data_IF_050942007311
#
_entry.id   IF_050942007311
#
_cell.length_a   1.000
_cell.length_b   1.000
_cell.length_c   1.000
_cell.angle_alpha   90.00
_cell.angle_beta   90.00
_cell.angle_gamma   90.00
#
_symmetry.space_group_name_H-M   'P 1'
#
loop_
_entity.id
_entity.type
_entity.pdbx_description
1 polymer ?
#
# COMPACT_ATOMS: atom_id res chain seq x y z
N UNK A 1 18.63 -27.09 -4.11
CA UNK A 1 17.78 -26.59 -3.23
C UNK A 1 17.48 -24.84 -3.01
N UNK A 2 16.50 -24.54 -3.62
CA UNK A 2 16.18 -23.07 -3.23
C UNK A 2 15.80 -22.63 -2.02
N UNK A 3 16.79 -21.78 -1.32
CA UNK A 3 16.45 -21.47 0.03
C UNK A 3 15.44 -20.42 -0.11
N UNK A 4 14.31 -20.31 -0.01
CA UNK A 4 13.49 -18.84 0.09
C UNK A 4 13.84 -18.16 1.80
N UNK A 5 14.10 -17.13 0.43
CA UNK A 5 15.06 -15.93 1.64
C UNK A 5 14.00 -15.39 2.42
N UNK A 6 12.86 -15.56 2.10
CA UNK A 6 11.55 -14.26 2.26
C UNK A 6 10.96 -15.24 3.51
N UNK A 7 11.27 -15.83 4.53
CA UNK A 7 10.43 -15.68 5.81
C UNK A 7 11.59 -14.43 7.07
N UNK A 8 12.21 -14.13 6.50
CA UNK A 8 12.72 -12.66 7.95
C UNK A 8 11.27 -12.30 8.72
N UNK A 9 10.86 -13.42 9.63
CA UNK A 9 9.33 -13.60 10.12
C UNK A 9 10.46 -12.59 11.45
N UNK A 10 10.61 -11.32 11.26
CA UNK A 10 10.44 -11.21 12.96
C UNK A 10 10.06 -11.61 14.03
N UNK A 11 11.05 -12.37 14.84
CA UNK A 11 10.50 -13.43 16.00
C UNK A 11 10.83 -11.86 16.98
N UNK A 12 9.69 -11.47 17.44
CA UNK A 12 9.04 -10.84 18.46
C UNK A 12 9.35 -11.75 19.79
N UNK A 13 9.91 -11.05 20.80
CA UNK A 13 10.45 -11.95 21.91
C UNK A 13 8.75 -12.35 22.98
N UNK A 14 8.38 -13.47 22.75
CA UNK A 14 7.15 -13.65 23.32
C UNK A 14 6.30 -13.60 24.40
N UNK A 15 7.06 -11.97 24.94
CA UNK A 15 6.68 -11.38 25.70
C UNK A 15 5.67 -9.88 25.76
N UNK A 16 5.61 -9.30 24.51
CA UNK A 16 5.36 -8.47 24.19
C UNK A 16 3.37 -8.78 23.79
N UNK A 17 2.68 -8.81 24.49
CA UNK A 17 1.22 -8.70 24.71
C UNK A 17 0.97 -7.47 23.24
N UNK A 18 0.29 -7.94 22.26
CA UNK A 18 -0.28 -7.18 21.50
C UNK A 18 -1.19 -6.17 21.94
N UNK A 19 -1.65 -5.12 21.61
CA UNK A 19 -2.86 -4.42 21.82
C UNK A 19 -4.13 -5.51 22.05
N UNK A 20 -4.89 -5.26 22.94
CA UNK A 20 -6.10 -5.85 22.39
C UNK A 20 -7.27 -6.25 21.59
N UNK A 21 -7.12 -4.76 20.68
CA UNK A 21 -7.68 -4.07 19.78
C UNK A 21 -7.25 -4.21 18.41
N UNK A 22 -5.72 -4.78 18.20
CA UNK A 22 -5.52 -4.39 16.60
C UNK A 22 -6.56 -4.70 15.28
N UNK A 23 -6.80 -3.80 14.68
CA UNK A 23 -7.68 -3.92 13.73
C UNK A 23 -6.39 -4.31 12.17
N UNK A 24 -7.08 -4.46 11.38
CA UNK A 24 -6.62 -4.70 9.66
C UNK A 24 -6.77 -3.30 9.39
N UNK A 25 -5.54 -2.57 8.60
CA UNK A 25 -5.67 -1.52 8.30
C UNK A 25 -4.68 -1.52 6.78
N UNK A 26 -5.77 -1.30 5.57
CA UNK A 26 -4.84 -1.23 4.84
C UNK A 26 -3.62 0.01 4.26
N UNK A 27 -2.59 -0.71 3.76
CA UNK A 27 -1.57 0.14 3.90
C UNK A 27 -1.71 0.93 2.18
N UNK A 28 -1.29 -0.43 1.41
CA UNK A 28 -1.91 0.15 -0.15
C UNK A 28 -2.69 -0.60 -0.83
N UNK A 29 -3.79 -0.54 -1.45
CA UNK A 29 -4.69 -1.14 -2.88
C UNK A 29 -4.58 -0.62 -3.90
N UNK A 30 -3.94 -0.27 -4.86
CA UNK A 30 -3.39 0.14 -5.57
C UNK A 30 -3.63 -0.64 -7.32
N UNK A 31 -4.89 -0.59 -8.06
CA UNK A 31 -5.05 -1.43 -9.23
C UNK A 31 -4.54 -0.26 -10.24
N UNK A 32 -3.64 -1.03 -11.01
CA UNK A 32 -2.80 -0.50 -12.11
C UNK A 32 -2.92 -1.28 -13.55
N UNK A 33 -2.43 -0.54 -14.85
CA UNK A 33 -1.72 -1.63 -15.60
C UNK A 33 -1.23 -2.38 -15.93
N UNK A 34 0.28 -1.83 -14.79
CA UNK A 34 1.65 -2.92 -15.05
C UNK A 34 2.36 -2.21 -13.46
N UNK A 35 2.78 -2.90 -13.02
CA UNK A 35 3.63 -2.78 -11.60
C UNK A 35 5.08 -3.43 -11.91
N UNK A 36 6.03 -2.51 -11.77
CA UNK A 36 7.22 -2.82 -11.93
C UNK A 36 8.06 -2.60 -10.56
N UNK A 37 8.94 -3.95 -10.43
CA UNK A 37 9.56 -3.97 -8.95
C UNK A 37 10.72 -4.10 -9.19
N UNK A 38 11.92 -3.49 -8.44
CA UNK A 38 13.57 -3.23 -8.35
C UNK A 38 13.69 -3.73 -6.66
N UNK A 39 14.79 -4.17 -6.85
CA UNK A 39 15.49 -4.13 -5.29
C UNK A 39 15.18 -2.68 -4.73
N UNK A 40 15.38 -1.72 -5.15
CA UNK A 40 15.11 -0.66 -4.56
C UNK A 40 13.76 0.56 -4.77
N UNK A 41 12.94 0.40 -5.40
CA UNK A 41 11.61 1.01 -6.14
C UNK A 41 10.63 0.17 -6.63
N UNK A 42 9.17 0.60 -6.77
CA UNK A 42 8.26 0.19 -7.09
C UNK A 42 7.72 1.36 -8.31
N UNK A 43 6.79 0.58 -9.39
CA UNK A 43 6.49 2.07 -10.27
C UNK A 43 5.45 1.36 -10.57
N UNK A 44 4.46 2.13 -9.81
CA UNK A 44 2.82 2.29 -10.74
C UNK A 44 2.39 2.59 -11.72
N UNK A 45 2.36 1.97 -13.23
CA UNK A 45 2.09 2.29 -14.16
C UNK A 45 0.24 2.30 -15.03
N UNK A 46 0.11 3.90 -15.06
CA UNK A 46 -1.20 3.14 -15.67
C UNK A 46 -2.91 3.32 -14.86
N UNK A 47 -2.90 3.82 -13.61
CA UNK A 47 -3.79 3.34 -12.17
C UNK A 47 -5.08 3.55 -12.79
N UNK A 48 -5.81 2.20 -13.06
CA UNK A 48 -7.14 2.06 -13.02
C UNK A 48 -8.82 2.64 -12.39
N UNK A 49 -8.99 3.70 -12.49
CA UNK A 49 -10.14 3.94 -11.99
C UNK A 49 -11.28 4.31 -13.00
N UNK A 50 -10.85 4.98 -14.04
CA UNK A 50 -11.82 4.61 -15.12
C UNK A 50 -11.63 3.97 -16.36
N UNK A 51 -12.46 3.45 -16.87
CA UNK A 51 -12.04 2.59 -18.26
C UNK A 51 -12.97 2.69 -19.47
N UNK A 52 -12.49 3.21 -20.69
CA UNK A 52 -13.42 2.75 -21.79
C UNK A 52 -13.39 1.68 -22.17
N UNK A 53 -15.05 1.14 -23.01
CA UNK A 53 -14.86 0.17 -23.96
C UNK A 53 -15.95 0.60 -24.60
N UNK A 54 -15.42 -0.19 -26.36
CA UNK A 54 -16.79 0.01 -26.94
C UNK A 54 -17.59 -1.52 -27.22
N UNK A 55 -16.81 -2.35 -26.53
CA UNK A 55 -17.70 -3.61 -26.68
C UNK A 55 -17.71 -4.26 -25.31
N UNK A 56 -19.37 -4.95 -25.02
CA UNK A 56 -19.37 -5.99 -23.89
C UNK A 56 -19.33 -7.45 -23.80
N UNK A 57 -19.44 -8.77 -23.27
CA UNK A 57 -18.24 -8.52 -22.18
C UNK A 57 -17.02 -8.44 -23.01
N UNK A 58 -16.09 -7.52 -21.72
CA UNK A 58 -14.77 -7.20 -22.00
C UNK A 58 -14.12 -8.15 -21.08
N UNK A 59 -12.42 -8.48 -20.98
CA UNK A 59 -11.94 -8.61 -20.36
C UNK A 59 -10.46 -7.77 -20.64
N UNK A 60 -10.41 -7.72 -18.97
CA UNK A 60 -8.93 -6.95 -19.06
C UNK A 60 -8.15 -7.35 -18.03
N UNK A 61 -7.06 -7.46 -18.08
CA UNK A 61 -5.65 -7.39 -17.47
C UNK A 61 -5.64 -6.52 -16.20
N UNK A 62 -5.15 -6.89 -14.88
CA UNK A 62 -4.96 -5.44 -14.57
C UNK A 62 -3.97 -6.20 -13.13
N UNK A 63 -2.66 -5.15 -12.79
CA UNK A 63 -2.00 -5.56 -11.65
C UNK A 63 -2.54 -4.88 -10.38
N UNK A 64 -3.05 -5.78 -9.25
CA UNK A 64 -3.48 -4.97 -8.16
C UNK A 64 -2.19 -5.39 -7.28
N UNK A 65 -1.71 -4.24 -6.53
CA UNK A 65 -0.41 -4.01 -5.52
C UNK A 65 -1.26 -3.99 -4.19
N UNK A 66 -0.90 -4.86 -2.95
CA UNK A 66 -1.82 -4.77 -1.66
C UNK A 66 -0.75 -4.62 -0.85
N UNK A 67 -0.90 -3.86 0.10
CA UNK A 67 -0.10 -3.67 1.49
C UNK A 67 -1.64 -3.85 2.94
N UNK A 68 -1.09 -4.83 3.36
CA UNK A 68 -1.59 -4.52 4.77
C UNK A 68 -0.83 -4.68 5.76
N UNK A 69 -1.37 -4.35 7.00
CA UNK A 69 -0.77 -4.39 8.62
C UNK A 69 -2.05 -4.89 9.38
N UNK A 70 -1.51 -5.89 10.08
CA UNK A 70 -2.80 -6.33 11.06
C UNK A 70 -2.17 -7.36 11.87
N UNK A 71 -3.13 -8.35 12.86
CA UNK A 71 -2.59 -9.12 13.99
C UNK A 71 -1.90 -10.13 13.20
N UNK A 72 -1.20 -10.86 14.05
CA UNK A 72 -0.39 -11.97 13.41
C UNK A 72 -1.52 -13.19 13.95
N UNK A 73 -2.14 -13.90 13.30
CA UNK A 73 -2.90 -15.26 13.70
C UNK A 73 -3.12 -15.50 11.80
N UNK A 74 -4.13 -16.54 12.05
CA UNK A 74 -4.55 -17.10 10.87
C UNK A 74 -5.20 -16.45 10.10
N UNK A 75 -5.30 -16.05 8.76
CA UNK A 75 -6.21 -15.38 7.73
C UNK A 75 -6.95 -15.72 6.61
N UNK A 76 -8.56 -15.62 6.60
CA UNK A 76 -8.36 -16.03 5.44
C UNK A 76 -9.28 -14.47 4.03
N UNK A 77 -8.10 -14.03 3.10
CA UNK A 77 -8.63 -13.20 2.16
C UNK A 77 -8.66 -13.40 0.86
N UNK A 78 -10.39 -12.61 0.62
CA UNK A 78 -10.39 -12.57 -0.65
C UNK A 78 -10.57 -11.15 -1.44
N UNK A 79 -10.23 -11.56 -2.63
CA UNK A 79 -10.05 -10.47 -3.56
C UNK A 79 -11.35 -10.34 -5.03
N UNK A 80 -12.22 -9.50 -4.55
CA UNK A 80 -13.78 -9.80 -4.98
C UNK A 80 -13.56 -8.82 -6.13
N UNK A 81 -14.76 -9.15 -7.61
CA UNK A 81 -14.77 -7.74 -7.94
C UNK A 81 -16.77 -8.07 -8.33
N UNK A 82 -17.34 -6.66 -7.37
CA UNK A 82 -18.75 -6.62 -7.28
C UNK A 82 -19.25 -5.91 -8.73
N UNK A 83 -19.90 -6.30 -9.63
CA UNK A 83 -20.64 -5.35 -10.58
C UNK A 83 -21.73 -5.10 -10.17
N UNK A 84 -22.02 -3.99 -11.29
CA UNK A 84 -23.30 -3.02 -11.14
C UNK A 84 -24.50 -3.76 -10.89
N UNK A 85 -24.72 -5.01 -11.31
CA UNK A 85 -26.06 -5.74 -11.75
C UNK A 85 -25.96 -7.42 -11.25
N UNK A 86 -25.26 -7.86 -11.45
CA UNK A 86 -24.81 -9.01 -11.33
C UNK A 86 -23.97 -9.54 -9.40
N UNK A 87 -23.89 -10.97 -9.05
CA UNK A 87 -23.39 -10.92 -8.11
C UNK A 87 -21.47 -10.94 -8.00
N UNK A 88 -21.18 -10.64 -6.85
CA UNK A 88 -19.81 -10.27 -6.67
C UNK A 88 -19.14 -11.70 -6.91
N UNK A 89 -18.20 -11.44 -8.09
CA UNK A 89 -17.20 -12.42 -8.29
C UNK A 89 -15.67 -12.92 -7.82
N UNK A 90 -15.37 -14.29 -6.67
CA UNK A 90 -14.14 -14.11 -6.32
C UNK A 90 -13.29 -13.66 -7.42
N UNK A 91 -11.98 -13.17 -7.70
CA UNK A 91 -10.78 -13.13 -8.33
C UNK A 91 -10.16 -13.95 -7.63
N UNK A 92 -9.57 -13.55 -6.47
CA UNK A 92 -8.26 -14.30 -5.71
C UNK A 92 -8.75 -14.58 -4.32
N UNK A 93 -8.23 -15.87 -4.13
CA UNK A 93 -8.59 -16.26 -2.27
C UNK A 93 -7.55 -16.64 -1.68
N UNK A 94 -6.74 -16.50 -1.11
CA UNK A 94 -5.31 -16.96 -0.13
C UNK A 94 -6.20 -16.99 1.88
N UNK A 95 -5.76 -18.28 2.22
CA UNK A 95 -5.15 -18.70 3.66
C UNK A 95 -3.49 -18.30 3.53
N UNK A 96 -3.69 -17.38 4.80
CA UNK A 96 -1.88 -16.90 5.10
C UNK A 96 -2.19 -17.64 6.67
N UNK A 97 -1.10 -17.99 6.85
CA UNK A 97 -0.53 -18.36 8.41
C UNK A 97 0.75 -17.73 8.60
N UNK A 98 0.09 -16.79 9.93
CA UNK A 98 1.41 -15.76 10.60
C UNK A 98 1.56 -16.02 12.01
N UNK A 99 2.72 -16.17 11.88
CA UNK A 99 3.57 -16.53 13.23
C UNK A 99 4.50 -14.79 13.94
N UNK A 100 4.07 -13.91 13.35
CA UNK A 100 4.72 -12.66 14.01
C UNK A 100 3.86 -11.58 14.26
N UNK A 101 4.73 -11.08 15.24
CA UNK A 101 3.74 -9.50 14.98
C UNK A 101 4.95 -8.37 15.07
N UNK A 102 4.39 -7.66 14.90
CA UNK A 102 3.23 -7.18 13.82
C UNK A 102 2.86 -7.70 12.77
N UNK A 103 2.50 -7.66 12.05
CA UNK A 103 1.94 -8.87 10.82
C UNK A 103 1.62 -7.22 9.92
N UNK A 104 2.85 -7.42 8.79
CA UNK A 104 2.89 -6.75 7.31
C UNK A 104 2.27 -7.23 6.55
N UNK A 105 2.13 -7.46 5.16
CA UNK A 105 1.72 -7.92 4.09
C UNK A 105 1.72 -7.46 2.62
N UNK A 106 2.42 -7.39 2.07
CA UNK A 106 2.45 -6.81 1.25
C UNK A 106 2.76 -8.33 -0.23
N UNK A 107 2.05 -7.90 -1.54
CA UNK A 107 1.80 -8.91 -2.75
C UNK A 107 1.13 -7.72 -3.67
N UNK A 108 1.35 -8.38 -4.96
CA UNK A 108 1.22 -8.18 -6.35
C UNK A 108 0.12 -9.10 -6.78
N UNK A 109 -0.82 -9.11 -7.16
CA UNK A 109 -1.67 -10.09 -8.06
C UNK A 109 -1.86 -9.45 -9.23
N UNK A 110 -1.81 -10.77 -10.44
CA UNK A 110 -2.29 -10.34 -11.80
C UNK A 110 -3.81 -10.61 -11.95
N UNK A 111 -4.91 -9.68 -12.02
CA UNK A 111 -6.36 -10.12 -12.14
C UNK A 111 -7.24 -9.96 -13.41
N UNK A 112 -7.77 -10.97 -13.56
CA UNK A 112 -8.56 -10.65 -14.82
C UNK A 112 -9.66 -10.32 -14.73
N UNK A 113 -10.25 -8.94 -15.28
CA UNK A 113 -11.68 -8.44 -14.81
C UNK A 113 -12.37 -8.81 -16.07
N UNK A 114 -13.23 -9.24 -15.61
CA UNK A 114 -14.34 -9.46 -16.20
C UNK A 114 -15.66 -8.39 -16.32
N UNK A 115 -15.67 -7.52 -17.59
CA UNK A 115 -16.38 -5.87 -17.10
C UNK A 115 -17.56 -6.39 -18.03
N UNK A 116 -19.04 -6.78 -18.17
CA UNK A 116 -20.24 -7.19 -18.76
C UNK A 116 -20.73 -6.17 -19.26
N UNK A 117 -20.93 -4.65 -18.46
CA UNK A 117 -21.36 -3.77 -18.65
C UNK A 117 -20.72 -2.46 -18.31
N UNK A 118 -20.95 -1.20 -19.43
CA UNK A 118 -20.97 0.05 -18.72
C UNK A 118 -21.19 0.24 -17.05
N UNK A 119 -20.62 0.82 -16.47
CA UNK A 119 -21.31 1.07 -14.74
C UNK A 119 -20.05 1.12 -13.66
N UNK A 120 -20.50 1.21 -13.16
CA UNK A 120 -19.34 0.91 -11.00
C UNK A 120 -19.47 -0.20 -10.75
N UNK A 121 -17.45 -0.73 -10.80
CA UNK A 121 -17.70 -2.08 -10.75
C UNK A 121 -16.34 -1.64 -9.15
N UNK A 122 -16.67 -2.78 -8.27
CA UNK A 122 -15.84 -2.35 -6.60
C UNK A 122 -14.58 -3.46 -6.81
N UNK A 123 -13.77 -3.22 -6.64
CA UNK A 123 -12.76 -4.46 -6.30
C UNK A 123 -12.71 -4.47 -4.89
N UNK A 124 -13.24 -5.17 -4.08
CA UNK A 124 -12.87 -5.20 -2.91
C UNK A 124 -12.01 -6.49 -1.78
N UNK A 125 -11.03 -6.12 -0.67
CA UNK A 125 -10.13 -7.26 -0.44
C UNK A 125 -11.24 -6.91 1.16
N UNK A 126 -11.36 -8.41 1.05
CA UNK A 126 -11.89 -8.80 2.60
C UNK A 126 -11.36 -10.06 3.25
N UNK A 127 -11.11 -9.59 4.12
CA UNK A 127 -10.06 -10.00 5.18
C UNK A 127 -10.92 -10.53 6.93
N UNK A 128 -11.23 -11.47 6.74
CA UNK A 128 -11.84 -12.32 8.11
C UNK A 128 -13.41 -11.81 7.54
N UNK A 129 -13.99 -12.16 6.98
CA UNK A 129 -15.59 -11.81 6.21
C UNK A 129 -15.73 -10.28 6.67
N UNK A 130 -14.77 -9.17 6.80
CA UNK A 130 -14.64 -7.72 6.84
C UNK A 130 -13.76 -7.48 5.59
N UNK A 131 -14.71 -6.08 4.94
CA UNK A 131 -14.15 -5.05 3.79
C UNK A 131 -12.77 -4.59 4.27
N UNK A 132 -12.04 -4.86 3.74
CA UNK A 132 -10.81 -3.74 4.61
C UNK A 132 -10.20 -2.51 3.59
N UNK A 133 -10.83 -3.06 1.90
CA UNK A 133 -10.30 -2.22 1.43
C UNK A 133 -11.54 -2.15 0.21
N UNK A 134 -12.10 -0.93 -0.68
CA UNK A 134 -12.70 -1.64 -1.84
C UNK A 134 -12.85 -0.27 -2.99
N UNK A 135 -12.20 -0.43 -3.99
CA UNK A 135 -11.89 0.63 -4.63
C UNK A 135 -12.56 0.47 -5.97
N UNK A 136 -13.16 1.66 -6.50
CA UNK A 136 -14.31 1.92 -7.63
C UNK A 136 -13.59 2.04 -8.97
N UNK A 137 -14.09 1.23 -9.82
CA UNK A 137 -13.47 1.69 -11.26
C UNK A 137 -15.04 1.61 -12.17
N UNK A 138 -15.11 2.81 -12.39
CA UNK A 138 -15.98 3.24 -13.18
C UNK A 138 -15.83 3.30 -14.53
N UNK A 139 -16.59 2.14 -15.77
CA UNK A 139 -16.49 2.16 -17.05
C UNK A 139 -17.56 2.86 -18.04
N UNK A 140 -17.16 3.88 -18.60
CA UNK A 140 -17.44 4.09 -19.54
C UNK A 140 -18.12 3.36 -21.17
N UNK A 141 -19.07 3.60 -21.93
CA UNK A 141 -19.22 2.80 -23.40
C UNK A 141 -18.28 3.91 -24.03
N UNK A 142 -17.45 3.26 -24.86
CA UNK A 142 -16.69 4.13 -26.34
C UNK A 142 -17.77 4.56 -26.79
N UNK A 143 -18.19 5.64 -27.32
CA UNK A 143 -18.39 6.27 -28.47
C UNK A 143 -17.45 6.17 -29.73
N UNK A 144 -18.32 5.02 -30.89
CA UNK A 144 -17.37 5.22 -32.05
C UNK A 144 -17.78 6.62 -32.65
N UNK A 145 -18.89 7.24 -33.28
CA UNK A 145 -18.87 8.19 -33.72
C UNK A 145 -18.26 9.70 -33.34
N UNK A 146 -17.39 9.51 -31.88
CA UNK A 146 -16.73 10.35 -31.56
C UNK A 146 -15.27 10.27 -31.99
N UNK A 147 -13.99 11.66 -31.93
CA UNK A 147 -12.62 11.18 -32.28
C UNK A 147 -12.42 10.91 -31.12
N UNK A 148 -11.45 10.03 -30.91
CA UNK A 148 -10.63 9.60 -29.79
C UNK A 148 -10.27 10.51 -29.01
N UNK A 149 -9.76 12.03 -29.48
CA UNK A 149 -9.93 12.83 -28.19
C UNK A 149 -11.36 13.68 -27.63
N UNK A 150 -12.35 13.57 -28.53
CA UNK A 150 -13.11 13.50 -27.87
C UNK A 150 -13.84 12.79 -26.67
N UNK A 151 -13.42 11.74 -26.97
CA UNK A 151 -13.97 10.42 -25.84
C UNK A 151 -13.03 10.23 -24.76
N UNK A 152 -11.82 10.27 -25.14
CA UNK A 152 -10.75 10.89 -23.71
C UNK A 152 -10.87 12.43 -22.97
N UNK A 153 -11.79 13.01 -23.67
CA UNK A 153 -12.50 14.59 -23.02
C UNK A 153 -13.81 14.18 -22.10
N UNK A 154 -14.06 13.62 -22.39
CA UNK A 154 -15.31 13.14 -22.10
C UNK A 154 -15.46 12.14 -20.42
N UNK A 155 -14.25 11.44 -21.13
CA UNK A 155 -14.03 10.58 -19.67
C UNK A 155 -13.30 11.53 -18.61
N UNK A 156 -12.03 12.21 -18.84
CA UNK A 156 -12.17 13.17 -18.26
C UNK A 156 -12.54 13.99 -17.19
N UNK A 157 -13.87 14.80 -18.25
CA UNK A 157 -14.97 15.17 -17.73
C UNK A 157 -15.79 14.37 -16.86
N UNK A 158 -16.21 13.43 -17.21
CA UNK A 158 -16.72 12.08 -16.13
C UNK A 158 -15.55 12.24 -14.93
N UNK A 159 -14.57 11.86 -15.01
CA UNK A 159 -13.87 11.73 -13.52
C UNK A 159 -13.48 12.62 -12.75
N UNK A 160 -13.59 14.04 -12.94
CA UNK A 160 -13.35 15.12 -12.50
C UNK A 160 -15.03 15.81 -12.22
N UNK A 161 -16.17 15.64 -12.47
CA UNK A 161 -17.30 15.55 -12.02
C UNK A 161 -17.81 14.31 -11.50
N UNK A 162 -17.46 12.96 -11.30
CA UNK A 162 -18.30 11.90 -10.36
C UNK A 162 -18.40 12.41 -8.29
N UNK A 163 -19.43 12.59 -8.14
CA UNK A 163 -19.94 13.20 -6.92
C UNK A 163 -20.69 11.76 -6.34
N UNK A 164 -20.30 10.49 -6.97
CA UNK A 164 -21.90 9.81 -6.27
C UNK A 164 -21.31 9.51 -4.95
N UNK A 165 -22.34 9.91 -3.84
CA UNK A 165 -22.20 9.95 -2.25
C UNK A 165 -22.21 8.46 -1.46
N UNK A 166 -22.69 7.60 -2.12
CA UNK A 166 -23.01 6.90 -1.45
C UNK A 166 -21.67 5.82 -0.79
N UNK A 167 -20.42 6.38 -1.77
CA UNK A 167 -19.50 5.32 -1.49
C UNK A 167 -18.21 5.26 -0.90
N UNK A 168 -17.73 6.63 -0.82
CA UNK A 168 -16.02 6.70 -0.45
C UNK A 168 -16.10 7.49 0.65
N UNK A 169 -16.10 6.64 1.95
CA UNK A 169 -15.49 7.94 3.07
C UNK A 169 -13.89 7.71 2.73
N UNK A 170 -13.27 9.29 3.03
CA UNK A 170 -12.10 8.83 2.74
C UNK A 170 -10.93 8.02 3.36
N UNK A 171 -10.37 7.56 2.23
CA UNK A 171 -9.43 6.56 2.94
C UNK A 171 -7.97 6.48 2.05
N UNK A 172 -7.17 5.87 2.77
CA UNK A 172 -5.57 5.98 1.92
C UNK A 172 -5.59 4.20 1.07
N UNK A 173 -5.18 5.15 -0.29
CA UNK A 173 -4.87 4.05 -1.75
C UNK A 173 -3.30 3.83 -1.14
N UNK A 174 -2.51 4.60 -1.44
CA UNK A 174 -0.92 4.12 -0.82
C UNK A 174 -0.44 5.04 0.63
N UNK A 175 -0.03 4.54 1.22
CA UNK A 175 0.39 4.93 2.36
C UNK A 175 2.16 4.46 2.27
N UNK A 176 3.05 4.93 2.03
CA UNK A 176 4.84 4.49 2.42
C UNK A 176 5.65 5.52 3.04
N UNK A 177 6.38 5.03 3.62
CA UNK A 177 7.61 5.81 3.99
C UNK A 177 8.56 5.59 2.96
N UNK A 178 9.44 6.36 2.59
CA UNK A 178 10.88 6.40 1.55
C UNK A 178 12.10 6.75 1.79
N UNK A 179 12.77 6.56 1.87
CA UNK A 179 14.43 7.82 1.84
C UNK A 179 14.38 8.75 0.59
N UNK A 180 14.19 8.36 -0.11
CA UNK A 180 14.34 9.56 -1.57
C UNK A 180 12.49 9.69 -2.06
N UNK A 181 12.14 11.00 -2.27
CA UNK A 181 11.16 11.65 -2.94
C UNK A 181 10.87 10.89 -4.10
N UNK A 182 9.52 10.69 -3.69
CA UNK A 182 8.60 10.16 -4.86
C UNK A 182 8.49 10.61 -5.96
N UNK A 183 8.80 10.34 -6.96
CA UNK A 183 8.49 9.99 -8.49
C UNK A 183 7.06 10.57 -8.68
N UNK A 184 6.31 11.70 -9.47
CA UNK A 184 5.15 11.05 -10.13
C UNK A 184 4.95 11.93 -11.50
N UNK A 185 4.42 11.35 -12.67
CA UNK A 185 4.23 12.27 -13.84
C UNK A 185 2.53 11.81 -14.13
N UNK A 186 2.13 11.80 -15.00
CA UNK A 186 0.50 11.54 -15.10
C UNK A 186 0.18 10.12 -15.66
N UNK A 187 0.88 9.34 -15.79
CA UNK A 187 0.55 7.83 -15.85
C UNK A 187 1.34 7.30 -14.57
N UNK A 188 2.44 7.45 -14.25
CA UNK A 188 3.57 6.85 -13.20
C UNK A 188 3.79 7.29 -12.00
N UNK A 189 3.95 6.59 -11.26
CA UNK A 189 4.62 7.29 -9.78
C UNK A 189 5.19 5.81 -9.31
N UNK A 190 6.81 6.74 -9.18
CA UNK A 190 7.75 6.04 -9.01
C UNK A 190 8.47 6.10 -7.44
N UNK A 191 8.04 4.88 -6.33
CA UNK A 191 9.16 4.98 -5.38
C UNK A 191 9.98 4.40 -5.09
N UNK A 192 10.90 5.14 -4.51
CA UNK A 192 12.64 4.60 -4.59
C UNK A 192 12.80 4.77 -2.81
N UNK A 193 13.33 3.81 -2.47
CA UNK A 193 13.99 3.66 -1.32
C UNK A 193 13.04 3.56 0.07
N UNK A 194 11.80 2.24 0.06
CA UNK A 194 11.16 2.00 0.31
C UNK A 194 11.38 1.21 1.67
N UNK A 195 11.19 1.76 2.92
CA UNK A 195 11.95 0.81 3.87
C UNK A 195 11.12 0.63 5.01
N UNK A 196 11.58 -0.24 5.82
CA UNK A 196 10.64 -0.76 7.25
C UNK A 196 12.09 -0.93 8.18
N UNK A 197 13.08 -1.06 8.25
CA UNK A 197 13.73 -1.29 9.16
C UNK A 197 15.27 -0.08 8.77
N UNK A 198 15.56 0.18 9.99
CA UNK A 198 16.77 1.01 10.21
C UNK A 198 18.50 0.21 10.81
N UNK A 199 19.12 0.15 10.72
CA UNK A 199 20.31 0.17 11.38
C UNK A 199 21.28 1.26 11.94
N UNK A 200 21.75 1.26 12.66
CA UNK A 200 22.61 2.44 13.22
C UNK A 200 23.82 2.03 14.19
N UNK A 201 24.51 2.69 14.76
CA UNK A 201 25.55 2.38 15.05
C UNK A 201 25.17 2.78 16.63
N UNK A 202 24.80 4.08 16.97
CA UNK A 202 24.53 5.00 17.61
C UNK A 202 23.04 5.51 18.35
N UNK A 203 22.79 5.57 19.42
CA UNK A 203 21.37 6.07 19.40
C UNK A 203 21.39 7.68 20.33
N UNK A 204 20.85 8.19 20.01
CA UNK A 204 19.33 8.66 19.29
C UNK A 204 19.90 8.81 17.64
N UNK A 205 19.43 8.38 16.91
CA UNK A 205 19.46 8.22 15.63
C UNK A 205 17.83 9.32 15.12
N UNK A 206 18.66 10.48 14.12
CA UNK A 206 17.63 10.80 13.71
C UNK A 206 17.92 11.05 12.05
N UNK A 207 17.03 11.12 11.27
CA UNK A 207 17.38 11.10 9.92
C UNK A 207 16.03 11.40 8.82
N UNK A 208 16.15 11.69 7.65
CA UNK A 208 15.38 12.78 6.96
C UNK A 208 14.41 11.76 5.82
N UNK A 209 13.35 11.33 6.14
CA UNK A 209 12.36 10.33 4.91
C UNK A 209 11.44 11.19 4.55
N UNK A 210 10.54 10.37 3.85
CA UNK A 210 9.26 11.20 2.92
C UNK A 210 8.02 9.88 3.47
N UNK A 211 7.29 10.73 3.95
CA UNK A 211 5.40 9.78 3.77
C UNK A 211 4.79 10.76 2.71
N UNK A 212 5.05 9.64 1.90
CA UNK A 212 4.04 9.49 0.39
C UNK A 212 2.43 8.84 0.69
N UNK A 213 1.45 9.38 -0.06
CA UNK A 213 0.17 9.04 0.32
C UNK A 213 -0.72 9.19 -0.76
N UNK A 214 -1.46 8.26 -1.36
CA UNK A 214 -2.85 8.48 -1.92
C UNK A 214 -4.18 9.01 -1.39
N UNK A 215 -4.90 9.66 -1.17
CA UNK A 215 -6.04 9.87 -0.77
C UNK A 215 -7.32 9.47 -1.76
N UNK A 216 -8.31 8.56 -1.77
CA UNK A 216 -9.33 8.97 -2.34
C UNK A 216 -10.60 9.33 -1.44
N UNK A 217 -11.19 10.06 -2.14
CA UNK A 217 -12.78 10.20 -0.87
C UNK A 217 -13.49 11.01 -2.13
N UNK A 218 -14.78 11.35 -1.54
CA UNK A 218 -15.83 12.15 -2.07
C UNK A 218 -15.18 13.78 -2.04
N UNK A 219 -15.81 14.32 -2.99
CA UNK A 219 -15.55 16.03 -3.25
C UNK A 219 -15.92 16.15 -1.37
N UNK A 220 -14.73 17.02 -1.04
CA UNK A 220 -14.46 17.48 0.22
C UNK A 220 -13.07 17.72 0.78
N UNK A 221 -13.03 18.87 2.03
CA UNK A 221 -12.12 19.05 3.03
C UNK A 221 -11.89 18.38 4.11
N UNK A 222 -10.82 17.46 4.32
CA UNK A 222 -10.55 16.34 5.06
C UNK A 222 -9.16 16.74 6.08
N UNK A 223 -9.37 16.54 7.15
CA UNK A 223 -7.83 16.54 7.88
C UNK A 223 -7.36 15.46 7.95
N UNK A 224 -6.04 15.53 7.52
CA UNK A 224 -5.26 14.39 7.53
C UNK A 224 -3.86 14.66 8.47
N UNK A 225 -3.43 13.16 9.34
CA UNK A 225 -2.74 13.78 10.54
C UNK A 225 -1.37 12.46 9.98
N UNK A 226 -0.31 12.13 10.74
CA UNK A 226 0.53 11.08 10.86
C UNK A 226 1.11 11.29 11.91
N UNK A 227 1.48 10.24 12.51
CA UNK A 227 1.96 10.32 14.08
C UNK A 227 3.47 9.02 13.82
N UNK A 228 4.42 9.20 14.80
CA UNK A 228 5.26 8.20 15.13
C UNK A 228 5.29 7.75 16.50
N UNK A 229 5.10 6.73 16.87
CA UNK A 229 4.45 6.01 18.39
C UNK A 229 5.99 4.98 18.32
N UNK A 230 6.44 4.86 19.67
CA UNK A 230 7.60 4.03 20.55
C UNK A 230 6.52 2.98 20.61
N UNK A 231 6.65 1.59 19.80
CA UNK A 231 5.82 0.50 20.25
C UNK A 231 5.45 -0.13 21.75
N UNK A 232 6.53 0.18 21.95
CA UNK A 232 7.33 -0.36 23.83
C UNK A 232 6.38 0.30 24.78
N UNK A 233 6.21 1.70 24.49
CA UNK A 233 5.42 2.60 25.74
C UNK A 233 4.53 3.36 25.56
N UNK A 234 4.14 3.33 24.09
CA UNK A 234 3.11 3.99 23.11
C UNK A 234 3.45 5.59 23.30
N UNK A 235 4.43 6.02 23.74
CA UNK A 235 5.15 7.44 23.41
C UNK A 235 4.92 7.81 22.07
N UNK A 236 4.45 9.01 21.70
CA UNK A 236 4.03 10.20 20.83
C UNK A 236 5.85 10.60 20.38
N UNK A 237 6.23 10.36 19.61
CA UNK A 237 7.52 11.12 19.23
C UNK A 237 7.48 11.89 17.56
N UNK A 238 6.68 11.81 17.19
CA UNK A 238 6.70 12.66 16.03
C UNK A 238 4.85 12.77 15.80
N UNK A 239 4.38 14.04 15.41
CA UNK A 239 3.21 14.26 14.82
C UNK A 239 3.21 15.31 13.98
N UNK A 240 2.52 15.28 12.40
CA UNK A 240 2.28 16.03 11.26
C UNK A 240 0.96 15.99 10.98
N UNK A 241 0.63 16.66 9.77
CA UNK A 241 -0.39 16.98 8.99
C UNK A 241 -0.65 17.91 8.57
N UNK A 242 -2.14 18.10 8.09
CA UNK A 242 -2.76 19.03 6.73
C UNK A 242 -4.10 18.77 6.30
N UNK A 243 -4.89 20.16 6.08
CA UNK A 243 -5.42 19.79 4.86
C UNK A 243 -5.88 19.53 3.51
N UNK A 244 -6.49 18.28 3.54
CA UNK A 244 -6.33 17.93 2.01
C UNK A 244 -7.98 17.90 1.31
N UNK A 245 -7.66 18.59 0.41
CA UNK A 245 -9.08 19.04 -0.50
C UNK A 245 -9.34 17.51 -1.85
N UNK A 246 -10.36 16.76 -1.09
CA UNK A 246 -10.28 16.22 -2.35
C UNK A 246 -11.72 16.55 -3.33
N UNK A 247 -11.39 17.04 -4.44
CA UNK A 247 -12.38 17.88 -6.05
C UNK A 247 -13.11 16.78 -6.36
N UNK A 248 -13.06 15.32 -6.95
CA UNK A 248 -13.33 13.99 -7.11
C UNK A 248 -13.03 12.62 -6.51
N UNK A 249 -14.10 11.79 -6.17
CA UNK A 249 -14.09 10.42 -5.76
C UNK A 249 -13.25 9.30 -6.49
N UNK A 250 -12.84 9.73 -7.81
CA UNK A 250 -11.92 8.82 -8.67
C UNK A 250 -10.94 9.16 -8.62
N UNK A 251 -10.72 10.79 -8.48
CA UNK A 251 -9.21 11.26 -8.22
C UNK A 251 -8.53 10.81 -6.94
N UNK A 252 -7.28 10.43 -7.31
CA UNK A 252 -6.41 10.42 -6.00
C UNK A 252 -5.60 11.89 -5.67
N UNK A 253 -5.98 12.14 -4.50
CA UNK A 253 -4.92 13.17 -3.98
C UNK A 253 -3.53 12.84 -3.53
N UNK A 254 -2.45 13.50 -3.66
CA UNK A 254 -1.11 12.79 -3.62
C UNK A 254 -0.93 13.88 -2.71
N UNK A 255 -0.70 13.21 -1.44
CA UNK A 255 0.37 14.05 -0.22
C UNK A 255 1.51 13.28 -0.11
N UNK A 256 2.43 14.47 0.12
CA UNK A 256 4.14 14.33 0.19
C UNK A 256 4.37 15.41 1.33
N UNK A 257 4.50 14.42 2.08
CA UNK A 257 5.40 14.96 3.79
C UNK A 257 7.21 14.74 3.95
N UNK A 258 7.80 15.70 3.60
CA UNK A 258 9.31 15.40 4.51
C UNK A 258 9.24 15.53 5.87
N UNK A 259 9.58 14.13 6.54
CA UNK A 259 9.56 14.00 8.11
C UNK A 259 11.09 13.88 8.44
N UNK A 260 11.48 14.18 9.80
CA UNK A 260 12.62 13.99 10.59
C UNK A 260 11.99 12.59 11.21
N UNK A 261 12.34 11.62 11.30
CA UNK A 261 12.27 10.20 11.94
C UNK A 261 13.24 10.35 13.17
N UNK A 262 12.80 10.36 14.21
CA UNK A 262 13.56 10.48 15.32
C UNK A 262 13.71 9.12 16.62
N UNK A 263 14.64 8.23 16.87
CA UNK A 263 14.43 6.79 16.99
C UNK A 263 15.62 6.81 18.36
N UNK A 264 14.89 6.91 19.48
CA UNK A 264 15.78 7.43 21.46
C UNK A 264 17.05 6.15 21.17
N UNK A 265 16.59 4.88 20.96
CA UNK A 265 17.00 2.90 20.84
C UNK A 265 16.32 2.53 20.15
N UNK A 266 16.72 1.23 20.24
CA UNK A 266 16.47 -0.09 19.16
C UNK A 266 15.25 -0.33 19.61
N UNK A 267 14.36 -0.84 18.59
CA UNK A 267 12.81 -1.16 19.04
C UNK A 267 11.95 -0.86 17.95
N UNK A 268 10.52 -1.37 18.24
CA UNK A 268 9.53 -1.07 16.92
C UNK A 268 9.14 0.50 16.96
N UNK A 269 8.68 0.55 15.93
CA UNK A 269 8.07 1.99 16.42
C UNK A 269 7.15 2.19 15.13
N UNK A 270 5.78 2.69 15.51
CA UNK A 270 4.33 2.76 14.71
C UNK A 270 4.22 3.99 13.71
N UNK A 271 4.08 4.17 12.96
CA UNK A 271 4.00 5.31 11.47
C UNK A 271 2.11 5.17 11.26
N UNK A 272 1.66 5.99 12.16
CA UNK A 272 0.26 6.06 11.64
C UNK A 272 -0.22 6.96 11.50
N UNK A 273 -0.90 6.75 9.99
CA UNK A 273 -1.75 7.77 9.37
C UNK A 273 -3.42 7.73 9.52
N UNK A 274 -3.95 9.17 10.12
CA UNK A 274 -5.04 9.75 10.33
C UNK A 274 -5.76 10.09 9.20
N UNK A 275 -7.16 9.70 8.99
CA UNK A 275 -8.02 10.64 8.27
C UNK A 275 -9.15 11.27 9.28
N UNK A 276 -9.44 12.73 8.93
CA UNK A 276 -10.46 13.36 10.16
C UNK A 276 -10.71 12.39 11.59
N UNK A 277 -9.31 11.92 12.29
CA UNK A 277 -9.41 11.21 13.42
C UNK A 277 -9.46 9.59 13.21
N UNK A 278 -9.52 9.47 12.18
CA UNK A 278 -9.72 8.10 12.13
C UNK A 278 -8.38 7.07 11.37
N UNK A 279 -7.72 6.36 11.94
CA UNK A 279 -6.62 5.72 11.82
C UNK A 279 -6.92 4.47 10.48
N UNK A 280 -6.37 4.91 9.66
CA UNK A 280 -6.59 4.52 8.13
C UNK A 280 -5.34 3.86 7.37
N UNK A 281 -4.41 4.08 8.04
CA UNK A 281 -3.20 2.83 7.33
C UNK A 281 -1.88 2.61 8.75
N UNK A 282 -0.94 1.89 9.11
CA UNK A 282 0.16 1.74 9.97
C UNK A 282 1.74 1.04 9.32
N UNK A 283 2.22 1.53 9.30
CA UNK A 283 3.86 0.73 8.80
C UNK A 283 4.50 0.93 10.35
N UNK A 284 4.96 -0.24 10.24
CA UNK A 284 6.46 -0.98 10.93
C UNK A 284 7.75 0.17 10.87
N UNK A 285 8.44 0.55 11.55
CA UNK A 285 9.63 0.95 11.72
C UNK A 285 10.26 0.05 11.99
N UNK A 286 11.63 -0.62 12.38
CA UNK A 286 12.60 -1.26 13.11
C UNK A 286 13.68 -0.45 13.14
N UNK A 287 13.88 -0.20 14.10
CA UNK A 287 15.57 0.78 14.36
C UNK A 287 16.29 -0.81 15.25
N UNK A 288 16.91 -0.92 14.61
CA UNK A 288 18.07 -2.00 15.19
C UNK A 288 19.73 -1.63 15.34
N UNK A 289 20.18 -1.56 16.10
CA UNK A 289 21.63 -1.50 16.38
C UNK A 289 22.65 -2.61 15.43
N UNK A 290 23.70 -1.89 14.67
CA UNK A 290 24.31 -2.52 13.53
C UNK A 290 25.08 -4.23 15.10
N UNK A 291 24.30 -5.14 13.86
CA UNK A 291 24.90 -6.54 14.34
C UNK A 291 26.39 -6.82 14.37
N UNK A 292 27.05 -7.24 15.41
CA UNK A 292 28.52 -7.52 15.61
C UNK A 292 28.96 -8.60 14.62
N UNK A 293 27.74 -9.56 13.75
CA UNK A 293 28.28 -10.51 12.86
C UNK A 293 27.26 -10.61 12.01
N UNK A 294 27.39 -11.08 10.60
CA UNK A 294 26.50 -11.22 9.52
C UNK A 294 25.76 -11.92 10.06
N UNK A 295 24.16 -11.15 10.28
CA UNK A 295 22.75 -11.64 11.18
C UNK A 295 22.27 -12.22 9.11
N UNK A 296 20.72 -13.08 9.24
CA UNK A 296 20.10 -13.02 8.45
C UNK A 296 19.92 -12.46 7.45
N UNK A 297 20.31 -12.36 6.07
CA UNK A 297 19.43 -11.25 5.19
C UNK A 297 20.82 -10.25 5.02
N UNK A 298 21.55 -9.84 5.96
CA UNK A 298 23.26 -8.77 5.57
C UNK A 298 24.14 -9.38 4.61
N UNK A 299 24.56 -8.77 3.83
CA UNK A 299 25.66 -8.91 2.99
C UNK A 299 26.74 -8.74 3.42
N UNK A 300 27.96 -8.86 3.14
CA UNK A 300 28.88 -8.05 3.27
C UNK A 300 29.14 -6.70 2.80
N UNK A 301 28.63 -6.33 1.50
CA UNK A 301 27.88 -5.00 1.00
C UNK A 301 27.60 -4.06 2.40
N UNK A 302 26.39 -4.82 2.78
CA UNK A 302 25.37 -3.89 3.65
C UNK A 302 26.56 -3.42 5.32
N UNK A 303 27.25 -4.75 5.01
CA UNK A 303 28.56 -4.45 6.53
C UNK A 303 28.97 -3.59 5.99
N UNK A 304 29.82 -3.42 4.76
CA UNK A 304 31.02 -2.07 4.72
C UNK A 304 30.01 -0.98 4.63
N UNK A 305 29.02 -0.99 4.30
CA UNK A 305 27.95 0.37 4.13
C UNK A 305 27.65 0.92 5.71
N UNK A 306 27.44 -0.14 6.20
CA UNK A 306 27.22 0.25 7.88
C UNK A 306 28.71 0.70 8.14
N UNK A 307 30.15 0.22 8.17
CA UNK A 307 31.27 0.66 8.59
C UNK A 307 31.95 2.35 7.83
N UNK A 308 30.85 2.36 6.94
CA UNK A 308 31.78 3.76 6.24
C UNK A 308 30.53 5.04 6.58
N UNK A 309 28.99 4.78 7.21
CA UNK A 309 27.81 5.17 7.69
C UNK A 309 27.76 5.45 9.21
N UNK A 310 26.59 6.10 9.51
CA UNK A 310 26.18 6.10 10.66
C UNK A 310 24.84 5.57 10.86
N UNK A 311 24.46 5.42 10.04
CA UNK A 311 22.99 4.42 9.88
C UNK A 311 22.96 3.75 8.39
N UNK A 312 21.93 2.69 8.26
CA UNK A 312 21.71 1.99 6.92
C UNK A 312 20.47 1.50 6.92
N UNK A 313 19.43 1.97 6.27
CA UNK A 313 17.92 1.85 5.77
C UNK A 313 17.85 0.43 4.89
N UNK A 314 17.47 0.04 5.48
CA UNK A 314 17.10 -1.65 4.77
C UNK A 314 15.99 -1.57 4.11
N UNK A 315 15.84 -1.11 2.41
CA UNK A 315 14.98 -1.13 1.76
C UNK A 315 13.98 -2.34 1.64
N UNK A 316 12.55 -1.98 1.42
CA UNK A 316 12.16 -2.74 1.54
C UNK A 316 11.34 -3.83 0.30
N UNK A 317 11.61 -4.88 0.18
CA UNK A 317 11.55 -5.87 -1.53
C UNK A 317 10.36 -6.16 -1.41
N UNK A 318 8.98 -6.39 -2.54
CA UNK A 318 7.84 -6.46 -2.70
C UNK A 318 8.27 -7.92 -2.95
N UNK A 319 7.26 -8.92 -2.79
CA UNK A 319 7.53 -10.78 -2.73
C UNK A 319 6.91 -10.30 -3.93
N UNK A 320 7.99 -11.26 -4.98
CA UNK A 320 7.44 -11.71 -6.08
C UNK A 320 6.73 -13.38 -6.49
N UNK A 321 5.70 -13.42 -6.41
CA UNK A 321 4.76 -15.10 -6.06
C UNK A 321 4.15 -15.08 -7.69
N UNK A 322 4.82 -14.23 -8.44
CA UNK A 322 4.75 -15.07 -9.85
C UNK A 322 5.31 -16.51 -10.38
N UNK A 323 6.07 -16.89 -9.12
CA UNK A 323 6.69 -17.64 -9.77
C UNK A 323 6.45 -19.35 -8.81
N UNK A 324 5.30 -18.68 -7.94
CA UNK A 324 4.31 -19.95 -7.43
C UNK A 324 3.57 -20.52 -7.70
N UNK A 325 2.55 -20.67 -8.94
CA UNK A 325 1.64 -20.72 -9.80
C UNK A 325 2.57 -22.15 -11.09
N UNK A 326 3.27 -23.09 -10.30
CA UNK A 326 3.88 -23.54 -11.52
C UNK A 326 4.03 -24.99 -11.14
N UNK A 327 3.68 -25.39 -10.26
CA UNK A 327 4.05 -26.73 -9.68
C UNK A 327 2.75 -27.56 -8.70
N UNK A 328 1.54 -27.60 -9.69
CA UNK A 328 0.58 -29.02 -9.18
C UNK A 328 -0.12 -29.18 -10.40
N UNK A 329 0.16 -30.19 -11.05
CA UNK A 329 -0.59 -30.49 -11.99
C UNK A 329 -1.05 -31.90 -11.47
#
# INVERSE_FOLDING_TARGET
>A
MQVSIYSTIMRYEKNQTPPSEMKWYMNSFILCQDVKTTPNSIEFIGGLTSLMAGNFPKEIEAWLYMSVFGPSTDHDMKIILRYPTDEPKVLYEEHFENEGFPFEYENKYRLKLQITEPGDYYLECIIDDAVRASRLINVHPYQDDLSETANMQANAEAINGYTDSELISPRLTLFTLSTDEPQRSNNLEKITGQFCSVYCKNYPLEFNAFAYLLIQGNPGVYDFRFELFDASNHEKMYEGGSRVDCTSALLKKPLLAKVTLKFNKPGYYFFVAYIDGMMQGAHVVIADTVPATLGYGMTEEVMTLLQENEYYVLAKRPIDISTQSAGSS
#
